data_IF_480699377822
#
_entry.id   IF_480699377822
#
_cell.length_a   1.000
_cell.length_b   1.000
_cell.length_c   1.000
_cell.angle_alpha   90.00
_cell.angle_beta   90.00
_cell.angle_gamma   90.00
#
_symmetry.space_group_name_H-M   'P 1'
#
loop_
_entity.id
_entity.type
_entity.pdbx_description
1 polymer ?
#
# COMPACT_ATOMS: atom_id res chain seq x y z
N UNK A 1 13.96 8.82 54.94
CA UNK A 1 12.56 9.43 54.25
C UNK A 1 12.73 9.46 53.36
N UNK A 2 12.44 8.55 52.15
CA UNK A 2 13.45 8.32 50.85
C UNK A 2 11.63 8.83 49.77
N UNK A 3 11.82 9.76 49.88
CA UNK A 3 11.12 10.74 48.36
C UNK A 3 10.82 9.39 47.19
N UNK A 4 9.95 8.76 47.27
CA UNK A 4 10.09 7.50 46.05
C UNK A 4 9.07 8.77 44.88
N UNK A 5 10.12 9.12 43.64
CA UNK A 5 9.45 9.52 42.22
C UNK A 5 8.45 8.66 42.00
N UNK A 6 7.32 8.68 42.11
CA UNK A 6 6.48 8.07 40.65
C UNK A 6 6.84 8.47 39.42
N UNK A 7 7.61 7.93 38.44
CA UNK A 7 7.91 8.03 37.06
C UNK A 7 6.76 7.41 36.98
N UNK A 8 5.24 8.16 36.85
CA UNK A 8 4.57 7.80 35.65
C UNK A 8 4.70 8.38 34.56
N UNK A 9 5.72 7.79 33.47
CA UNK A 9 5.70 8.31 32.29
C UNK A 9 4.62 7.90 31.93
N UNK A 10 3.37 8.78 31.58
CA UNK A 10 2.40 8.91 30.77
C UNK A 10 3.36 8.69 29.19
N UNK A 11 3.59 7.86 28.72
CA UNK A 11 4.08 7.81 27.41
C UNK A 11 2.58 8.66 26.23
N UNK A 12 2.64 9.82 26.38
CA UNK A 12 1.66 9.87 25.08
C UNK A 12 1.88 9.55 24.15
N UNK A 13 0.99 8.74 23.83
CA UNK A 13 0.79 7.57 22.11
C UNK A 13 0.62 9.14 21.26
N UNK A 14 1.62 9.65 20.67
CA UNK A 14 1.80 10.43 19.55
C UNK A 14 1.05 9.76 18.35
N UNK A 15 -0.43 9.63 18.31
CA UNK A 15 -0.70 9.26 17.59
C UNK A 15 -0.74 10.00 15.85
N UNK A 16 0.34 9.13 15.51
CA UNK A 16 0.51 10.33 14.39
C UNK A 16 -0.47 10.28 13.73
N UNK A 17 -0.76 11.40 12.99
CA UNK A 17 -2.11 11.94 12.30
C UNK A 17 -1.06 12.14 10.79
N UNK A 18 -1.96 10.80 9.47
CA UNK A 18 -1.23 11.24 8.80
C UNK A 18 -2.49 12.28 7.69
N UNK A 19 -2.26 13.08 7.20
CA UNK A 19 -3.26 14.26 6.35
C UNK A 19 -2.83 13.31 5.03
N UNK A 20 -4.13 12.23 5.24
CA UNK A 20 -4.63 11.57 3.86
C UNK A 20 -5.84 12.15 3.21
N UNK A 21 -5.76 12.77 2.28
CA UNK A 21 -6.44 13.53 1.26
C UNK A 21 -7.27 12.71 -0.31
N UNK A 22 -8.51 11.94 0.22
CA UNK A 22 -8.63 11.06 -1.24
C UNK A 22 -8.61 12.14 -2.60
N UNK A 23 -8.48 11.04 -3.60
CA UNK A 23 -8.30 11.62 -4.79
C UNK A 23 -9.36 12.36 -4.93
N UNK A 24 -9.25 13.81 -5.47
CA UNK A 24 -10.06 14.81 -6.23
C UNK A 24 -10.60 14.41 -7.04
N UNK A 25 -11.98 14.62 -7.97
CA UNK A 25 -12.78 14.44 -8.69
C UNK A 25 -12.43 14.26 -10.33
N UNK A 26 -11.12 15.34 -10.62
CA UNK A 26 -10.15 15.07 -11.67
C UNK A 26 -9.36 13.66 -11.38
N UNK A 27 -8.54 13.34 -10.18
CA UNK A 27 -8.32 12.03 -10.23
C UNK A 27 -8.87 11.21 -10.64
N UNK A 28 -10.10 10.89 -10.24
CA UNK A 28 -11.37 10.09 -10.17
C UNK A 28 -11.46 9.85 -12.01
N UNK A 29 -11.69 10.81 -12.39
CA UNK A 29 -11.70 10.63 -13.54
C UNK A 29 -10.91 10.36 -14.31
N UNK A 30 -9.65 10.39 -14.16
CA UNK A 30 -8.09 10.10 -14.99
C UNK A 30 -8.30 8.83 -14.85
N UNK A 31 -8.60 7.94 -13.40
CA UNK A 31 -8.44 6.59 -13.01
C UNK A 31 -9.48 6.11 -14.24
N UNK A 32 -10.71 6.53 -14.08
CA UNK A 32 -11.92 5.90 -14.70
C UNK A 32 -11.39 5.26 -16.63
N UNK A 33 -10.87 6.48 -16.72
CA UNK A 33 -10.16 6.84 -18.44
C UNK A 33 -9.24 5.60 -18.63
N UNK A 34 -7.81 5.52 -17.47
CA UNK A 34 -6.75 4.96 -17.28
C UNK A 34 -7.22 3.36 -17.21
N UNK A 35 -8.25 2.89 -16.72
CA UNK A 35 -9.22 1.35 -16.96
C UNK A 35 -8.87 0.39 -17.55
N UNK A 36 -9.56 1.16 -19.03
CA UNK A 36 -9.43 0.29 -20.66
C UNK A 36 -7.85 0.20 -20.61
N UNK A 37 -7.21 1.10 -20.68
CA UNK A 37 -5.61 1.02 -21.38
C UNK A 37 -5.00 0.35 -20.09
N UNK A 38 -5.17 0.08 -18.73
CA UNK A 38 -4.41 -0.94 -17.85
C UNK A 38 -5.29 -2.07 -17.75
N UNK A 39 -6.13 -2.60 -18.23
CA UNK A 39 -6.65 -4.03 -18.92
C UNK A 39 -5.70 -4.35 -20.24
N UNK A 40 -5.67 -3.39 -21.08
CA UNK A 40 -5.26 -4.00 -22.28
C UNK A 40 -3.49 -4.45 -21.87
N UNK A 41 -2.52 -3.23 -21.10
CA UNK A 41 -1.59 -3.15 -20.85
C UNK A 41 -1.40 -4.55 -20.29
N UNK A 42 -2.09 -5.01 -18.98
CA UNK A 42 -2.02 -5.98 -18.08
C UNK A 42 -2.18 -7.10 -19.03
N UNK A 43 -2.94 -7.57 -20.27
CA UNK A 43 -3.33 -8.45 -20.65
C UNK A 43 -4.36 -9.64 -19.93
N UNK A 44 -4.87 -9.18 -18.80
CA UNK A 44 -5.09 -10.44 -17.99
C UNK A 44 -6.85 -9.50 -17.41
N UNK A 45 -7.54 -9.43 -18.84
CA UNK A 45 -8.42 -9.20 -18.56
C UNK A 45 -10.03 -9.46 -17.54
N UNK A 46 -9.15 -10.55 -17.01
CA UNK A 46 -10.20 -10.94 -16.03
C UNK A 46 -10.01 -11.54 -14.62
N UNK A 47 -8.75 -10.02 -14.57
CA UNK A 47 -8.22 -9.94 -13.22
C UNK A 47 -7.96 -7.94 -13.01
N UNK A 48 -8.89 -7.76 -11.72
CA UNK A 48 -8.40 -6.50 -11.35
C UNK A 48 -7.16 -5.55 -12.23
N UNK A 49 -6.89 -4.68 -12.96
CA UNK A 49 -5.89 -3.85 -13.25
C UNK A 49 -5.07 -3.40 -12.22
N UNK A 50 -3.97 -3.32 -12.08
CA UNK A 50 -2.96 -2.47 -11.43
C UNK A 50 -3.70 -1.25 -11.72
N UNK A 51 -3.42 -0.13 -10.28
CA UNK A 51 -4.82 1.23 -10.30
C UNK A 51 -3.34 2.65 -9.90
N UNK A 52 -2.33 2.29 -9.25
CA UNK A 52 -1.53 2.85 -8.90
C UNK A 52 -0.95 4.05 -10.11
N UNK A 53 -1.44 5.04 -9.80
CA UNK A 53 -0.88 6.29 -11.02
C UNK A 53 -0.20 7.83 -10.06
N UNK A 54 0.59 8.06 -10.71
CA UNK A 54 1.27 9.32 -10.09
C UNK A 54 0.33 10.57 -9.58
N UNK A 55 -0.72 10.47 -10.24
CA UNK A 55 -1.82 11.45 -8.76
C UNK A 55 -2.90 10.79 -7.89
N UNK A 56 -2.95 9.25 -7.84
CA UNK A 56 -3.13 9.20 -6.69
C UNK A 56 -2.54 7.98 -5.43
N UNK A 57 -1.19 8.47 -5.62
CA UNK A 57 -0.56 8.25 -4.73
C UNK A 57 0.26 10.03 -4.03
N UNK A 58 0.76 9.83 -2.88
CA UNK A 58 1.83 10.60 -2.13
C UNK A 58 3.02 9.90 -1.70
N UNK A 59 4.09 10.72 -2.12
CA UNK A 59 5.29 10.25 -0.94
C UNK A 59 5.17 10.59 0.02
N UNK A 60 5.80 9.64 0.91
CA UNK A 60 5.85 10.05 2.14
C UNK A 60 7.22 11.16 3.04
N UNK A 61 6.94 12.07 3.45
CA UNK A 61 7.92 12.94 4.08
C UNK A 61 9.36 12.20 4.52
N UNK A 62 9.81 12.42 5.18
CA UNK A 62 11.42 11.51 6.20
C UNK A 62 10.98 11.73 7.25
N UNK A 63 10.17 12.76 8.03
CA UNK A 63 9.62 12.57 9.52
C UNK A 63 8.25 12.00 9.21
N UNK A 64 7.44 11.65 8.56
CA UNK A 64 7.04 10.74 8.51
C UNK A 64 7.15 9.17 8.03
N UNK A 65 8.13 8.75 7.61
CA UNK A 65 9.04 7.38 7.48
C UNK A 65 9.84 7.08 8.50
N UNK A 66 10.39 8.08 9.20
CA UNK A 66 11.09 7.67 10.57
C UNK A 66 10.46 8.03 11.29
N UNK A 67 9.04 8.24 11.42
CA UNK A 67 8.40 8.11 12.79
C UNK A 67 8.28 6.52 13.07
N UNK A 68 8.34 6.41 14.16
CA UNK A 68 7.81 4.85 14.75
C UNK A 68 6.53 4.64 14.66
N UNK A 69 6.67 3.89 13.80
CA UNK A 69 4.46 3.00 13.08
C UNK A 69 4.63 1.82 14.52
N UNK A 70 3.76 2.01 14.68
CA UNK A 70 3.36 1.16 16.15
C UNK A 70 3.51 -0.13 15.70
N UNK A 71 3.43 -1.51 16.08
CA UNK A 71 3.63 -2.63 15.87
C UNK A 71 2.10 -3.01 15.24
N UNK A 72 1.36 -1.98 14.34
CA UNK A 72 0.35 -2.39 13.45
C UNK A 72 0.69 -2.83 12.07
N UNK A 73 2.03 -2.65 11.46
CA UNK A 73 1.92 -2.85 9.92
C UNK A 73 2.51 -4.32 9.77
N UNK A 74 2.12 -4.59 8.28
CA UNK A 74 2.67 -6.26 8.18
C UNK A 74 3.93 -6.11 7.22
N UNK A 75 4.51 -6.55 7.85
CA UNK A 75 5.82 -6.88 7.00
C UNK A 75 5.77 -7.95 5.87
N UNK A 76 6.65 -7.74 4.81
CA UNK A 76 6.41 -8.70 3.66
C UNK A 76 7.67 -8.62 3.02
N UNK A 77 8.66 -9.87 3.40
CA UNK A 77 9.83 -9.84 2.19
C UNK A 77 9.58 -9.55 0.78
N UNK A 78 10.63 -9.18 0.39
CA UNK A 78 11.05 -9.18 -0.97
C UNK A 78 10.68 -10.79 -1.71
N UNK A 79 10.62 -10.54 -2.69
CA UNK A 79 11.17 -11.45 -3.76
C UNK A 79 12.41 -11.51 -4.96
N UNK A 80 13.16 -12.18 -4.27
CA UNK A 80 14.66 -11.87 -5.36
C UNK A 80 14.47 -12.50 -6.99
N UNK A 81 14.75 -11.67 -7.84
CA UNK A 81 14.72 -11.88 -9.32
C UNK A 81 13.54 -11.23 -9.38
N UNK A 82 12.41 -9.95 -9.05
CA UNK A 82 11.77 -9.35 -9.37
C UNK A 82 13.03 -7.94 -9.81
N UNK A 83 12.27 -7.70 -11.11
CA UNK A 83 12.58 -6.67 -11.57
C UNK A 83 12.70 -5.11 -10.43
N UNK A 84 14.20 -4.33 -10.43
CA UNK A 84 14.32 -3.31 -10.14
C UNK A 84 13.48 -1.96 -10.38
N UNK A 85 12.77 -1.08 -10.02
CA UNK A 85 12.11 -0.24 -10.71
C UNK A 85 13.04 0.50 -11.44
N UNK A 86 14.01 1.11 -11.17
CA UNK A 86 15.36 1.87 -11.60
C UNK A 86 15.45 0.97 -13.21
N UNK A 87 15.51 -0.59 -13.33
CA UNK A 87 15.74 -1.60 -14.77
C UNK A 87 14.52 -0.98 -15.28
N UNK A 88 13.66 -0.76 -15.36
CA UNK A 88 12.14 -0.73 -16.02
C UNK A 88 11.59 0.42 -16.47
N UNK A 89 11.89 0.98 -17.95
CA UNK A 89 11.42 2.50 -18.77
C UNK A 89 9.36 2.56 -18.01
N UNK A 90 9.54 3.47 -17.18
CA UNK A 90 7.70 3.93 -17.23
C UNK A 90 7.38 4.37 -18.53
N UNK A 91 6.50 3.30 -19.42
CA UNK A 91 5.26 2.67 -18.76
C UNK A 91 5.31 1.55 -18.00
N UNK A 92 6.62 0.41 -18.18
CA UNK A 92 6.45 -0.89 -18.93
C UNK A 92 6.20 -1.18 -17.07
N UNK A 93 6.80 -0.84 -16.58
CA UNK A 93 6.01 -1.48 -15.09
C UNK A 93 5.08 -1.65 -14.23
N UNK A 94 3.59 -1.11 -15.14
CA UNK A 94 2.57 -1.45 -15.23
C UNK A 94 2.15 -2.63 -16.33
N UNK A 95 3.08 -3.50 -17.17
CA UNK A 95 2.89 -4.28 -17.84
C UNK A 95 3.09 -5.60 -16.88
N UNK A 96 2.61 -6.30 -15.96
CA UNK A 96 3.07 -7.11 -15.50
C UNK A 96 3.37 -8.82 -16.15
N UNK A 97 2.90 -8.72 -17.38
CA UNK A 97 2.95 -9.85 -18.56
C UNK A 97 4.37 -10.04 -18.35
N UNK A 98 5.22 -8.25 -19.23
CA UNK A 98 5.96 -8.48 -19.12
C UNK A 98 7.85 -8.10 -18.72
N UNK A 99 6.97 -7.28 -17.59
CA UNK A 99 8.10 -6.40 -17.26
C UNK A 99 8.07 -5.66 -15.86
N UNK A 100 6.70 -6.05 -15.42
CA UNK A 100 6.44 -5.79 -14.07
C UNK A 100 5.56 -6.65 -12.94
N UNK A 101 6.36 -5.83 -12.12
CA UNK A 101 5.71 -6.96 -10.50
C UNK A 101 5.18 -8.25 -11.08
N UNK A 102 4.67 -9.24 -10.35
CA UNK A 102 3.81 -10.04 -10.48
C UNK A 102 2.71 -10.94 -9.00
N UNK A 103 3.88 -11.00 -8.78
CA UNK A 103 3.41 -11.44 -6.85
C UNK A 103 2.41 -10.34 -6.03
N UNK A 104 1.95 -10.86 -5.51
CA UNK A 104 1.22 -10.00 -4.04
C UNK A 104 0.78 -10.29 -3.19
N UNK A 105 0.71 -9.53 -2.39
CA UNK A 105 0.07 -9.89 -0.91
C UNK A 105 -1.91 -8.99 -0.60
N UNK A 106 -2.45 -9.92 -0.03
CA UNK A 106 -3.78 -9.35 -0.02
C UNK A 106 -4.07 -9.20 1.61
N UNK A 107 -4.11 -7.71 1.75
CA UNK A 107 -4.26 -6.97 3.25
C UNK A 107 -5.88 -6.20 3.49
N UNK A 108 -6.25 -6.71 4.37
CA UNK A 108 -7.55 -5.93 5.41
C UNK A 108 -7.16 -5.53 6.11
N UNK A 109 -8.02 -4.71 6.79
CA UNK A 109 -8.14 -3.71 8.04
C UNK A 109 -8.40 -5.56 9.20
N UNK A 110 -8.02 -5.15 10.46
CA UNK A 110 -7.95 -6.04 11.08
C UNK A 110 -9.68 -5.73 12.21
N UNK A 111 -9.90 -4.79 12.08
CA UNK A 111 -11.25 -4.45 12.46
C UNK A 111 -12.19 -3.63 11.51
N UNK A 112 -13.78 -3.62 11.19
CA UNK A 112 -14.31 -3.39 10.06
C UNK A 112 -14.50 -1.84 10.02
N UNK A 113 -13.66 -1.34 8.84
CA UNK A 113 -13.38 0.06 8.25
C UNK A 113 -14.44 0.36 7.54
N UNK A 114 -15.27 1.73 7.48
CA UNK A 114 -15.94 1.96 6.62
C UNK A 114 -15.40 2.72 4.94
N UNK A 115 -14.19 2.91 5.63
CA UNK A 115 -13.59 3.62 4.62
C UNK A 115 -11.96 3.79 4.93
N UNK A 116 -10.86 3.33 4.49
CA UNK A 116 -9.75 3.07 5.13
C UNK A 116 -8.35 3.57 3.57
N UNK A 117 -7.28 3.98 3.76
CA UNK A 117 -6.57 3.97 3.00
C UNK A 117 -5.13 3.24 3.12
N UNK A 118 -4.00 2.35 2.20
CA UNK A 118 -2.89 1.71 2.48
C UNK A 118 -1.95 2.52 2.13
N UNK A 119 -0.71 2.30 2.79
CA UNK A 119 0.80 2.99 2.74
C UNK A 119 1.88 2.03 2.87
N UNK A 120 2.89 2.33 2.46
CA UNK A 120 3.91 1.31 2.58
C UNK A 120 5.35 2.38 2.91
N UNK A 121 6.37 1.39 3.63
CA UNK A 121 7.55 2.15 4.18
C UNK A 121 8.48 0.68 3.11
N UNK A 122 9.41 1.06 2.62
CA UNK A 122 10.90 0.51 2.31
C UNK A 122 12.28 0.36 3.11
N UNK A 123 13.12 -0.37 2.72
CA UNK A 123 14.12 -0.65 3.95
C UNK A 123 14.98 0.65 3.87
N UNK A 124 14.88 1.23 2.59
CA UNK A 124 15.67 2.49 1.93
C UNK A 124 14.93 4.32 2.88
N UNK A 125 13.59 3.61 3.87
CA UNK A 125 13.42 4.90 4.26
C UNK A 125 12.49 5.36 3.27
N UNK A 126 12.54 4.93 2.21
CA UNK A 126 11.28 5.16 0.79
C UNK A 126 9.46 5.18 1.59
N UNK A 127 8.77 5.70 1.29
CA UNK A 127 7.46 5.29 1.71
C UNK A 127 6.32 5.83 0.79
N UNK A 128 5.34 5.65 0.39
CA UNK A 128 3.89 6.17 -0.26
C UNK A 128 3.07 5.51 0.44
N UNK A 129 1.61 6.35 0.26
CA UNK A 129 -0.03 6.61 1.04
C UNK A 129 -0.36 6.63 -0.45
N UNK A 130 -1.41 5.32 -0.69
CA UNK A 130 -2.49 5.55 -1.82
C UNK A 130 -3.60 6.73 -1.38
N UNK A 131 -3.85 7.20 -2.39
CA UNK A 131 -5.06 8.51 -1.96
C UNK A 131 -6.34 7.60 -2.71
N UNK A 132 -6.41 6.21 -3.04
CA UNK A 132 -7.86 5.63 -3.15
C UNK A 132 -8.22 4.95 -2.16
N UNK A 133 -9.39 5.19 -1.79
CA UNK A 133 -10.41 4.83 -0.76
C UNK A 133 -10.66 3.18 -0.84
N UNK A 134 -10.66 2.46 0.58
CA UNK A 134 -10.53 1.09 0.26
C UNK A 134 -11.80 1.18 0.94
N UNK A 135 -12.58 -0.17 1.22
CA UNK A 135 -13.87 -0.38 1.58
C UNK A 135 -13.49 -2.01 2.03
N UNK A 136 -12.52 -2.81 1.54
CA UNK A 136 -12.48 -3.85 1.96
C UNK A 136 -10.85 -4.56 1.92
N UNK A 137 -10.75 -5.88 0.97
CA UNK A 137 -9.43 -6.18 1.08
C UNK A 137 -8.75 -5.55 -0.14
N UNK A 138 -7.69 -5.49 -0.15
CA UNK A 138 -6.71 -4.71 -1.36
C UNK A 138 -5.61 -5.80 -1.59
N UNK A 139 -4.88 -5.78 -3.06
CA UNK A 139 -3.80 -6.59 -3.24
C UNK A 139 -2.71 -5.49 -3.40
N UNK A 140 -1.20 -5.29 -2.82
CA UNK A 140 -0.46 -5.23 -3.19
C UNK A 140 0.95 -5.82 -3.65
N UNK A 141 1.64 -5.19 -4.72
CA UNK A 141 2.56 -5.92 -5.37
C UNK A 141 3.81 -6.10 -4.30
N UNK A 142 4.60 -7.13 -4.70
CA UNK A 142 5.73 -7.29 -3.66
C UNK A 142 7.12 -7.24 -4.74
N UNK A 143 7.74 -6.30 -4.47
CA UNK A 143 8.88 -6.12 -5.17
C UNK A 143 10.05 -6.87 -4.61
N UNK A 144 11.65 -6.26 -5.27
CA UNK A 144 12.39 -7.62 -4.61
C UNK A 144 12.64 -6.79 -3.20
N UNK A 145 12.66 -6.13 -2.60
CA UNK A 145 13.52 -5.55 -1.48
C UNK A 145 11.77 -6.07 -0.21
N UNK A 146 12.40 -6.01 0.93
CA UNK A 146 11.31 -6.01 1.80
C UNK A 146 10.46 -4.81 2.19
N UNK A 147 9.23 -5.05 2.40
CA UNK A 147 8.09 -3.45 2.54
C UNK A 147 7.11 -3.83 3.97
N UNK A 148 6.89 -2.70 4.31
CA UNK A 148 6.15 -2.71 5.45
C UNK A 148 4.87 -1.98 5.06
N UNK A 149 3.67 -2.82 5.01
CA UNK A 149 2.39 -2.06 5.26
C UNK A 149 1.85 -1.53 5.75
N UNK A 150 0.96 -0.39 6.09
CA UNK A 150 -0.05 -0.08 6.98
C UNK A 150 -1.50 0.49 6.47
N UNK A 151 -2.23 0.09 7.39
CA UNK A 151 -3.63 1.16 7.11
C UNK A 151 -3.75 2.46 7.50
N UNK A 152 -4.70 3.25 7.31
CA UNK A 152 -5.00 4.83 7.52
C UNK A 152 -6.73 4.71 7.58
N UNK A 153 -6.67 5.09 8.67
CA UNK A 153 -8.55 5.76 8.55
C UNK A 153 -8.63 6.61 10.04
N UNK A 154 -8.97 7.98 9.55
CA UNK A 154 -9.65 9.28 10.20
C UNK A 154 -8.16 9.90 10.49
N UNK A 155 -7.22 9.71 9.42
CA UNK A 155 -5.90 9.66 9.67
C UNK A 155 -4.78 9.29 10.98
N UNK A 156 -5.62 8.07 11.22
CA UNK A 156 -4.20 7.30 12.43
C UNK A 156 -4.38 5.87 11.43
N UNK A 157 -3.25 5.39 12.34
CA UNK A 157 -2.59 3.75 11.67
C UNK A 157 -3.57 2.83 12.22
N UNK A 158 -4.40 2.30 11.72
CA UNK A 158 -5.11 1.19 11.75
C UNK A 158 -4.20 -0.51 11.51
N UNK A 159 -4.31 -1.44 12.33
CA UNK A 159 -3.78 -2.87 12.28
C UNK A 159 -4.56 -3.55 11.01
N UNK A 160 -3.71 -4.03 10.58
CA UNK A 160 -3.80 -4.98 9.09
C UNK A 160 -3.73 -6.03 9.56
N UNK A 161 -4.60 -7.01 8.40
CA UNK A 161 -3.99 -8.58 8.19
C UNK A 161 -3.91 -8.84 7.04
N UNK A 162 -2.76 -9.41 6.79
CA UNK A 162 -2.47 -10.68 5.51
C UNK A 162 -3.21 -11.43 5.80
N UNK A 163 -4.29 -11.37 4.72
CA UNK A 163 -5.30 -12.63 3.79
C UNK A 163 -4.81 -13.75 3.18
N UNK A 164 -4.06 -13.41 2.67
CA UNK A 164 -2.93 -14.41 1.45
C UNK A 164 -2.09 -13.87 0.54
N UNK A 165 -1.69 -14.62 -0.70
CA UNK A 165 -0.84 -14.22 -1.75
C UNK A 165 -1.41 -14.91 -2.59
N UNK A 166 -0.63 -14.27 -4.09
CA UNK A 166 -0.89 -14.69 -5.27
C UNK A 166 0.19 -14.22 -6.42
N UNK A 167 -0.37 -14.45 -7.73
CA UNK A 167 0.64 -14.28 -8.82
C UNK A 167 -0.57 -13.42 -9.61
N UNK A 168 -0.70 -12.29 -10.07
CA UNK A 168 -1.21 -11.96 -11.46
C UNK A 168 -1.00 -13.02 -12.45
N UNK A 169 -1.99 -13.07 -13.66
CA UNK A 169 -2.46 -14.06 -14.48
C UNK A 169 -2.68 -15.81 -14.04
N UNK A 170 -2.73 -15.67 -12.53
CA UNK A 170 -3.51 -16.99 -12.58
C UNK A 170 -4.09 -17.23 -11.85
N UNK A 171 -5.53 -16.53 -11.90
CA UNK A 171 -7.12 -16.18 -11.80
C UNK A 171 -7.03 -16.56 -10.64
N UNK A 172 -6.07 -16.49 -9.50
CA UNK A 172 -6.68 -17.31 -8.37
C UNK A 172 -7.66 -16.32 -7.57
N UNK A 173 -8.15 -16.36 -6.03
CA UNK A 173 -9.11 -16.50 -5.28
C UNK A 173 -9.25 -14.51 -5.05
N UNK A 174 -8.33 -14.16 -5.39
CA UNK A 174 -8.33 -12.63 -5.11
C UNK A 174 -8.06 -12.32 -6.35
N UNK A 175 -8.45 -12.47 -7.83
CA UNK A 175 -7.70 -12.27 -8.75
C UNK A 175 -8.49 -10.82 -9.16
N UNK A 176 -10.32 -10.62 -8.67
CA UNK A 176 -10.72 -8.89 -8.34
C UNK A 176 -10.85 -8.47 -7.03
N UNK A 177 -10.05 -8.87 -6.57
CA UNK A 177 -9.65 -7.55 -5.38
C UNK A 177 -8.82 -6.34 -5.67
N UNK A 178 -8.96 -5.17 -5.77
CA UNK A 178 -8.08 -4.08 -6.23
C UNK A 178 -6.79 -4.19 -6.26
N UNK A 179 -6.53 -3.77 -6.91
CA UNK A 179 -4.32 -3.69 -6.87
C UNK A 179 -3.88 -2.67 -7.25
N UNK A 180 -3.39 -1.82 -5.92
CA UNK A 180 -2.56 -0.84 -6.32
C UNK A 180 -1.51 -0.92 -5.94
#
# INVERSE_FOLDING_TARGET
MYYRKNSNSVEGDVRAVFDVKPQGWFGRMADAVMVPCMYLVSGTFHEAPQRTHVWNYRKMTQEEVMRPFSRKMVKVEGIKGEYEPDDVLFPFLHVPILFGWRNYVVLKPQAMSKTWFIGWVCEDDTGGISKIPLRGKVRMLIGPHEVEFFGIENGRQIKLLECGRGKIGNGGAYCKVPLL
#
